data_IF_557431273724
#
_entry.id   IF_557431273724
#
_cell.length_a   1.000
_cell.length_b   1.000
_cell.length_c   1.000
_cell.angle_alpha   90.00
_cell.angle_beta   90.00
_cell.angle_gamma   90.00
#
_symmetry.space_group_name_H-M   'P 1'
#
loop_
_entity.id
_entity.type
_entity.pdbx_description
1 polymer ?
#
# COMPACT_ATOMS: atom_id res chain seq x y z
N UNK A 1 15.60 -27.92 -42.06
CA UNK A 1 14.49 -26.94 -40.82
C UNK A 1 14.08 -26.81 -39.67
N UNK A 2 14.46 -28.40 -39.08
CA UNK A 2 13.51 -28.64 -38.00
C UNK A 2 13.86 -28.45 -36.61
N UNK A 3 15.05 -28.00 -36.17
CA UNK A 3 15.77 -27.48 -35.44
C UNK A 3 15.04 -26.70 -34.66
N UNK A 4 15.01 -25.55 -35.59
CA UNK A 4 14.46 -24.27 -35.13
C UNK A 4 12.83 -24.42 -34.60
N UNK A 5 12.25 -25.27 -35.15
CA UNK A 5 10.76 -25.63 -34.51
C UNK A 5 10.54 -26.53 -33.17
N UNK A 6 11.75 -27.23 -33.01
CA UNK A 6 12.13 -28.24 -32.12
C UNK A 6 12.25 -27.13 -30.70
N UNK A 7 13.29 -25.91 -31.00
CA UNK A 7 13.72 -25.26 -30.02
C UNK A 7 12.38 -24.58 -29.66
N UNK A 8 12.02 -24.09 -30.41
CA UNK A 8 10.69 -22.76 -30.54
C UNK A 8 9.75 -23.88 -29.54
N UNK A 9 9.30 -24.78 -29.83
CA UNK A 9 8.66 -25.54 -29.12
C UNK A 9 8.93 -26.38 -27.69
N UNK A 10 10.40 -26.49 -27.50
CA UNK A 10 11.34 -26.52 -26.10
C UNK A 10 11.32 -24.99 -25.40
N UNK A 11 11.05 -23.99 -26.10
CA UNK A 11 10.54 -23.06 -25.82
C UNK A 11 9.14 -22.26 -25.11
N UNK A 12 8.20 -22.62 -26.02
CA UNK A 12 6.82 -22.54 -25.59
C UNK A 12 6.29 -23.54 -24.42
N UNK A 13 7.32 -24.73 -24.38
CA UNK A 13 6.76 -25.17 -22.88
C UNK A 13 7.31 -25.47 -22.02
N UNK A 14 8.45 -24.40 -22.38
CA UNK A 14 8.84 -23.60 -20.94
C UNK A 14 8.63 -22.20 -19.90
N UNK A 15 7.74 -21.50 -21.25
CA UNK A 15 7.03 -20.57 -20.64
C UNK A 15 5.69 -20.85 -20.42
N UNK A 16 5.17 -22.14 -20.33
CA UNK A 16 3.89 -22.68 -19.80
C UNK A 16 4.40 -23.15 -18.65
N UNK A 17 5.47 -23.71 -18.09
CA UNK A 17 5.75 -24.29 -17.00
C UNK A 17 6.08 -23.39 -15.82
N UNK A 18 6.48 -22.47 -16.71
CA UNK A 18 6.80 -20.71 -15.82
C UNK A 18 5.33 -19.82 -15.39
N UNK A 19 3.96 -20.10 -16.26
CA UNK A 19 3.27 -19.72 -16.10
C UNK A 19 2.57 -20.52 -14.70
N UNK A 20 2.62 -22.06 -14.55
CA UNK A 20 2.30 -22.85 -14.23
C UNK A 20 2.65 -23.19 -13.13
N UNK A 21 4.19 -22.74 -12.86
CA UNK A 21 4.62 -22.57 -11.45
C UNK A 21 4.73 -21.09 -11.30
N UNK A 22 3.98 -20.17 -11.35
CA UNK A 22 3.36 -19.27 -10.17
C UNK A 22 2.92 -20.18 -9.17
N UNK A 23 4.18 -20.30 -7.80
CA UNK A 23 3.82 -20.15 -6.66
C UNK A 23 3.10 -19.19 -5.95
N UNK A 24 1.46 -19.90 -6.15
CA UNK A 24 0.45 -18.88 -5.74
C UNK A 24 0.91 -17.56 -5.44
N UNK A 25 1.14 -16.64 -5.86
CA UNK A 25 1.00 -15.32 -5.61
C UNK A 25 -0.33 -14.97 -5.14
N UNK A 26 -0.53 -15.41 -4.07
CA UNK A 26 -1.87 -15.07 -2.81
C UNK A 26 -1.50 -13.35 -3.13
N UNK A 27 -2.53 -12.83 -4.30
CA UNK A 27 -2.61 -11.87 -4.28
C UNK A 27 -2.88 -11.16 -2.77
N UNK A 28 -2.15 -10.89 -1.73
CA UNK A 28 -2.55 -10.91 -0.34
C UNK A 28 -3.49 -9.35 -0.77
N UNK A 29 -5.01 -9.60 -0.53
CA UNK A 29 -5.96 -9.16 -0.72
C UNK A 29 -5.25 -7.65 0.44
N UNK A 30 -4.71 -6.43 0.51
CA UNK A 30 -3.66 -5.86 1.23
C UNK A 30 -5.95 -5.23 1.59
N UNK A 31 -5.90 -5.02 2.85
CA UNK A 31 -6.81 -4.09 3.61
C UNK A 31 -6.45 -2.71 2.99
N UNK A 32 -8.38 -2.49 2.32
CA UNK A 32 -8.00 -1.02 2.22
C UNK A 32 -8.32 -0.24 2.93
N UNK A 33 -7.61 0.88 3.29
CA UNK A 33 -7.78 2.25 4.15
C UNK A 33 -8.92 2.64 4.32
N UNK A 34 -9.81 3.21 5.26
CA UNK A 34 -11.10 3.75 5.07
C UNK A 34 -10.66 5.47 4.18
N UNK A 35 -11.25 6.33 4.30
CA UNK A 35 -10.73 7.88 4.01
C UNK A 35 -11.18 8.62 5.21
N UNK A 36 -9.96 9.45 5.40
CA UNK A 36 -10.12 10.16 6.81
C UNK A 36 -10.81 11.88 6.04
N UNK A 37 -11.97 12.18 6.05
CA UNK A 37 -12.69 13.14 5.41
C UNK A 37 -12.70 14.54 6.87
N UNK A 38 -12.41 13.95 8.13
CA UNK A 38 -12.95 14.28 9.42
C UNK A 38 -14.04 14.38 10.41
N UNK A 39 -15.12 13.73 9.56
CA UNK A 39 -16.32 12.99 10.20
C UNK A 39 -16.42 12.07 11.58
N UNK A 40 -15.03 11.66 11.25
CA UNK A 40 -15.04 10.66 12.31
C UNK A 40 -13.74 10.86 13.17
N UNK A 41 -13.54 10.83 14.50
CA UNK A 41 -12.93 11.53 15.43
C UNK A 41 -11.26 10.65 15.15
N UNK A 42 -10.19 11.29 15.53
CA UNK A 42 -9.16 11.12 15.07
C UNK A 42 -8.69 9.73 15.20
N UNK A 43 -8.67 9.70 16.55
CA UNK A 43 -8.52 8.34 17.62
C UNK A 43 -9.55 7.23 17.48
N UNK A 44 -10.62 7.28 16.47
CA UNK A 44 -11.39 5.96 16.14
C UNK A 44 -10.65 5.53 14.71
N UNK A 45 -10.73 6.37 14.07
CA UNK A 45 -9.70 6.74 12.67
C UNK A 45 -8.50 5.43 13.04
N UNK A 46 -7.78 6.08 13.48
CA UNK A 46 -6.40 5.68 14.20
C UNK A 46 -6.20 3.97 14.56
N UNK A 47 -6.84 3.75 15.13
CA UNK A 47 -7.59 2.64 15.69
C UNK A 47 -8.01 1.81 14.38
N UNK A 48 -8.73 1.94 13.62
CA UNK A 48 -9.04 1.27 12.28
C UNK A 48 -7.38 1.19 11.28
N UNK A 49 -6.49 2.34 11.16
CA UNK A 49 -5.66 2.34 10.32
C UNK A 49 -4.87 1.75 10.84
N UNK A 50 -4.51 1.02 11.85
CA UNK A 50 -3.58 0.49 12.85
C UNK A 50 -3.97 -1.39 12.83
N UNK A 51 -5.18 -0.87 12.84
CA UNK A 51 -5.45 -2.62 12.55
C UNK A 51 -5.32 -3.24 11.17
N UNK A 52 -5.47 -2.00 10.04
CA UNK A 52 -4.99 -2.42 8.81
C UNK A 52 -3.79 -2.39 8.52
N UNK A 53 -2.94 -1.71 8.69
CA UNK A 53 -1.53 -2.19 8.46
C UNK A 53 -0.91 -2.98 9.57
N UNK A 54 -1.61 -3.48 10.49
CA UNK A 54 -0.87 -5.14 11.01
C UNK A 54 -1.32 -5.89 10.01
N UNK A 55 -2.64 -5.74 9.84
CA UNK A 55 -3.11 -6.78 8.82
C UNK A 55 -2.42 -7.27 7.37
N UNK A 56 -1.36 -5.76 7.02
CA UNK A 56 -1.10 -5.75 5.84
C UNK A 56 0.14 -5.97 6.04
N UNK A 57 0.88 -5.77 7.08
CA UNK A 57 2.59 -5.86 7.56
C UNK A 57 3.15 -4.52 7.42
N UNK A 58 2.10 -3.19 7.07
CA UNK A 58 2.94 -1.85 6.67
C UNK A 58 4.04 -1.67 7.82
N UNK A 59 4.98 -0.90 6.95
CA UNK A 59 6.45 -0.20 7.89
C UNK A 59 5.64 1.13 7.36
N UNK A 60 6.76 2.07 7.96
CA UNK A 60 6.43 3.42 8.20
C UNK A 60 5.80 3.87 7.46
N UNK A 61 7.21 3.95 6.11
CA UNK A 61 6.85 4.59 4.86
C UNK A 61 5.21 4.00 4.22
N UNK A 62 5.01 3.04 4.26
CA UNK A 62 3.94 2.28 3.89
C UNK A 62 2.44 3.15 4.55
N UNK A 63 2.45 3.23 5.59
CA UNK A 63 2.12 3.81 6.89
C UNK A 63 1.75 4.96 5.86
N UNK A 64 2.66 5.97 5.83
CA UNK A 64 2.78 7.35 5.70
C UNK A 64 2.15 7.57 4.51
N UNK A 65 2.18 6.99 3.13
CA UNK A 65 1.82 6.89 1.76
C UNK A 65 0.62 6.38 2.32
N UNK A 66 0.33 5.05 2.49
CA UNK A 66 -1.47 5.28 2.91
C UNK A 66 -1.85 6.62 3.78
N UNK A 67 -1.82 6.97 4.51
CA UNK A 67 -1.94 7.86 5.37
C UNK A 67 -2.46 9.14 4.63
N UNK A 68 -1.55 10.07 3.83
CA UNK A 68 -1.38 10.89 2.91
C UNK A 68 -2.59 10.63 1.98
N UNK A 69 -2.94 9.35 1.39
CA UNK A 69 -3.80 9.58 0.34
C UNK A 69 -4.65 9.13 0.68
N UNK A 70 -4.69 8.71 2.52
CA UNK A 70 -6.13 8.69 2.81
C UNK A 70 -7.08 9.92 3.30
N UNK A 71 -6.44 11.07 3.85
CA UNK A 71 -6.44 12.49 4.07
C UNK A 71 -6.90 12.71 2.82
N UNK A 72 -8.51 13.41 3.45
CA UNK A 72 -9.36 14.08 2.12
C UNK A 72 -9.58 15.27 3.14
N UNK A 73 -10.69 16.61 2.39
CA UNK A 73 -11.69 16.94 2.68
C UNK A 73 -10.75 18.48 3.48
N UNK A 74 -11.13 18.82 5.11
CA UNK A 74 -10.84 19.72 5.91
C UNK A 74 -9.26 19.08 6.30
N UNK A 75 -9.40 17.88 6.26
CA UNK A 75 -8.06 17.11 6.90
C UNK A 75 -6.79 17.57 6.57
N UNK A 76 -6.97 17.34 5.03
CA UNK A 76 -5.50 17.62 3.65
C UNK A 76 -4.81 18.48 4.30
N UNK A 77 -5.73 20.29 4.54
CA UNK A 77 -4.78 21.41 5.05
C UNK A 77 -3.71 21.12 6.14
N UNK A 78 -4.16 20.19 7.20
CA UNK A 78 -2.93 19.69 7.89
C UNK A 78 -1.72 19.33 7.26
N UNK A 79 -1.63 18.35 6.00
CA UNK A 79 -0.39 18.26 5.85
C UNK A 79 0.02 18.98 4.90
N UNK A 80 -0.25 20.18 4.20
CA UNK A 80 -0.03 21.25 3.58
C UNK A 80 0.81 22.46 4.33
N UNK A 81 0.09 22.26 6.02
CA UNK A 81 0.75 23.24 7.04
C UNK A 81 1.99 22.75 7.47
N UNK A 82 2.45 21.30 7.27
CA UNK A 82 3.50 20.89 7.87
C UNK A 82 5.22 21.38 7.70
N UNK A 83 5.95 21.62 8.04
CA UNK A 83 7.22 21.57 7.54
C UNK A 83 8.17 20.14 6.87
N UNK A 84 8.70 20.88 5.65
CA UNK A 84 9.45 19.88 5.26
C UNK A 84 10.83 19.41 6.29
N UNK A 85 10.81 19.60 7.04
CA UNK A 85 11.73 19.36 8.24
C UNK A 85 11.71 18.02 9.42
N UNK A 86 12.00 16.92 9.22
CA UNK A 86 12.19 15.52 10.08
C UNK A 86 11.65 14.47 9.68
N UNK A 87 10.64 14.09 10.81
CA UNK A 87 9.73 12.51 10.09
C UNK A 87 8.83 13.54 10.09
N UNK A 88 8.02 13.46 8.66
CA UNK A 88 6.86 14.06 8.34
C UNK A 88 5.74 13.03 8.78
N UNK A 89 6.08 11.65 8.99
CA UNK A 89 5.42 10.56 9.76
C UNK A 89 4.79 11.48 11.29
N UNK A 90 5.97 11.38 11.74
CA UNK A 90 5.86 11.81 13.24
C UNK A 90 4.81 13.31 13.29
N UNK A 91 5.94 14.28 12.85
CA UNK A 91 4.45 15.08 12.11
C UNK A 91 3.38 15.07 12.11
N UNK A 92 2.74 14.39 11.14
CA UNK A 92 1.55 13.90 10.71
C UNK A 92 0.72 13.40 11.77
N UNK A 93 1.34 12.47 12.42
CA UNK A 93 0.60 12.18 13.95
C UNK A 93 0.41 12.72 14.81
N UNK A 94 1.10 13.78 15.26
CA UNK A 94 0.95 15.15 16.24
C UNK A 94 0.08 16.01 15.80
N UNK A 95 0.21 16.68 14.55
CA UNK A 95 -0.84 17.74 14.04
C UNK A 95 -2.46 17.16 14.05
N UNK A 96 -2.88 15.23 13.64
CA UNK A 96 -4.03 14.99 13.71
C UNK A 96 -4.47 14.61 14.88
N UNK A 97 -3.75 14.74 16.21
CA UNK A 97 -4.21 14.03 17.53
C UNK A 97 -4.51 15.55 18.02
N UNK A 98 -4.38 17.08 17.60
CA UNK A 98 -4.31 18.15 18.07
C UNK A 98 -6.21 18.82 17.90
#
# INVERSE_FOLDING_TARGET
MDSMKTAFTALQKRVVRLETSVVGVKYATSVKVPFCDGSTSWTAYWQQFQTVAASNGWMEEQCLSALTVALRGQVLTVLEALPDSGSRYKQLLEALKS
#
